data_IF_358765113082
#
_entry.id   IF_358765113082
#
_cell.length_a   1.000
_cell.length_b   1.000
_cell.length_c   1.000
_cell.angle_alpha   90.00
_cell.angle_beta   90.00
_cell.angle_gamma   90.00
#
_symmetry.space_group_name_H-M   'P 1'
#
loop_
_entity.id
_entity.type
_entity.pdbx_description
1 polymer ?
#
# COMPACT_ATOMS: atom_id res chain seq x y z
N UNK A 1 -3.83 -4.96 -20.38
CA UNK A 1 -3.23 -5.97 -19.46
C UNK A 1 -3.44 -6.36 -18.52
N UNK A 2 -4.11 -7.03 -17.30
CA UNK A 2 -4.70 -7.45 -16.30
C UNK A 2 -3.68 -7.96 -15.75
N UNK A 3 -2.98 -7.07 -15.14
CA UNK A 3 -1.82 -7.76 -14.22
C UNK A 3 -2.42 -7.89 -12.52
N UNK A 4 -2.31 -9.27 -12.29
CA UNK A 4 -3.26 -9.95 -11.57
C UNK A 4 -2.58 -9.55 -10.04
N UNK A 5 -3.29 -8.32 -9.63
CA UNK A 5 -3.11 -7.91 -8.79
C UNK A 5 -1.09 -7.51 -8.16
N UNK A 6 -0.60 -7.12 -9.13
CA UNK A 6 1.34 -7.11 -9.56
C UNK A 6 1.45 -5.12 -8.73
N UNK A 7 0.30 -4.40 -8.91
CA UNK A 7 0.27 -3.36 -8.07
C UNK A 7 0.21 -3.29 -6.38
N UNK A 8 -0.95 -4.45 -6.40
CA UNK A 8 -0.86 -4.81 -5.06
C UNK A 8 -0.12 -5.61 -4.11
N UNK A 9 0.80 -5.86 -4.95
CA UNK A 9 1.67 -6.67 -4.58
C UNK A 9 3.21 -6.26 -3.21
N UNK A 10 3.15 -4.71 -3.85
CA UNK A 10 3.21 -3.71 -2.94
C UNK A 10 2.92 -3.64 -1.62
N UNK A 11 1.92 -3.64 -1.79
CA UNK A 11 0.89 -3.52 -0.37
C UNK A 11 0.56 -4.73 0.49
N UNK A 12 0.44 -5.83 -0.44
CA UNK A 12 0.77 -7.19 0.55
C UNK A 12 1.92 -7.03 1.43
N UNK A 13 3.51 -6.93 0.84
CA UNK A 13 4.57 -7.22 1.06
C UNK A 13 4.53 -6.40 2.27
N UNK A 14 4.13 -5.06 1.99
CA UNK A 14 4.65 -3.94 3.05
C UNK A 14 3.33 -3.81 4.48
N UNK A 15 2.45 -4.82 4.16
CA UNK A 15 0.82 -4.61 4.57
C UNK A 15 0.42 -6.05 5.06
N UNK A 16 1.72 -7.27 4.86
CA UNK A 16 0.97 -8.46 5.30
C UNK A 16 -0.31 -9.10 6.33
N UNK A 17 -0.07 -8.25 6.92
CA UNK A 17 -0.77 -9.00 8.09
C UNK A 17 -1.81 -8.45 8.12
N UNK A 18 -2.59 -7.51 6.67
CA UNK A 18 -3.64 -6.84 6.32
C UNK A 18 -4.72 -8.28 5.32
N UNK A 19 -5.76 -8.94 5.76
CA UNK A 19 -6.24 -9.45 5.25
C UNK A 19 -6.55 -9.46 3.81
N UNK A 20 -6.63 -8.38 3.52
CA UNK A 20 -6.64 -7.81 2.14
C UNK A 20 -5.52 -7.31 1.35
N UNK A 21 -5.40 -7.55 0.27
CA UNK A 21 -4.32 -6.82 -0.51
C UNK A 21 -4.81 -5.47 -1.34
N UNK A 22 -5.46 -5.01 -1.04
CA UNK A 22 -5.67 -3.50 -1.22
C UNK A 22 -6.32 -2.59 -0.53
N UNK A 23 -6.09 -1.08 -0.02
CA UNK A 23 -6.56 0.03 0.87
C UNK A 23 -8.29 -0.29 0.72
N UNK A 24 -8.57 0.16 -0.81
CA UNK A 24 -9.93 0.07 -0.68
C UNK A 24 -11.02 -1.02 -1.16
N UNK A 25 -12.42 -1.05 -1.27
CA UNK A 25 -13.40 -2.31 -1.05
C UNK A 25 -13.50 -2.42 -2.65
N UNK A 26 -13.32 -1.53 -3.21
CA UNK A 26 -13.56 -1.68 -5.06
C UNK A 26 -12.19 -2.25 -5.88
N UNK A 27 -10.93 -2.94 -4.94
CA UNK A 27 -9.70 -2.98 -5.51
C UNK A 27 -10.00 -4.38 -5.62
N UNK A 28 -9.92 -4.83 -6.84
CA UNK A 28 -9.88 -6.12 -7.00
C UNK A 28 -9.57 -7.39 -6.58
N UNK A 29 -10.26 -7.58 -5.43
CA UNK A 29 -9.37 -9.09 -5.27
C UNK A 29 -10.51 -10.55 -4.66
N UNK A 30 -10.40 -10.89 -5.60
CA UNK A 30 -11.28 -12.16 -5.12
C UNK A 30 -11.55 -12.56 -3.71
N UNK A 31 -9.83 -12.51 -3.17
CA UNK A 31 -9.49 -13.44 -1.72
C UNK A 31 -10.18 -12.77 -0.51
N UNK A 32 -10.38 -11.20 -0.72
CA UNK A 32 -10.93 -10.80 0.27
C UNK A 32 -12.11 -11.24 0.15
N UNK A 33 -13.03 -11.04 -0.64
CA UNK A 33 -14.61 -11.21 -0.97
C UNK A 33 -14.77 -12.81 -0.48
N UNK A 34 -14.02 -13.62 -0.44
CA UNK A 34 -13.80 -15.20 -0.27
C UNK A 34 -14.03 -14.91 1.07
N UNK A 35 -12.55 -14.74 1.88
CA UNK A 35 -12.62 -14.44 3.61
C UNK A 35 -13.55 -13.75 4.11
N UNK A 36 -13.84 -12.47 3.65
CA UNK A 36 -14.86 -11.77 4.04
C UNK A 36 -16.61 -12.75 4.14
N UNK A 37 -17.30 -13.14 3.02
CA UNK A 37 -17.94 -14.44 3.27
C UNK A 37 -18.02 -15.58 4.00
N UNK A 38 -16.70 -15.70 4.30
CA UNK A 38 -16.55 -17.10 5.50
C UNK A 38 -16.77 -16.60 6.54
N UNK A 39 -16.10 -15.27 6.46
CA UNK A 39 -16.78 -14.68 8.13
C UNK A 39 -17.72 -14.10 8.38
N UNK A 40 -18.75 -13.97 7.56
CA UNK A 40 -19.86 -13.58 7.49
C UNK A 40 -20.82 -15.22 7.57
N UNK A 41 -20.32 -15.93 7.47
CA UNK A 41 -20.40 -17.34 7.80
C UNK A 41 -20.21 -18.04 9.61
N UNK A 42 -19.49 -17.58 9.66
CA UNK A 42 -18.46 -17.81 11.10
C UNK A 42 -17.51 -18.55 10.66
N UNK A 43 -16.84 -18.87 9.45
CA UNK A 43 -15.75 -19.43 9.42
C UNK A 43 -14.54 -18.90 9.90
N UNK A 44 -14.24 -17.77 9.63
CA UNK A 44 -13.22 -16.71 10.02
C UNK A 44 -13.52 -16.45 10.84
N UNK A 45 -12.79 -15.94 11.73
CA UNK A 45 -13.09 -14.45 12.95
C UNK A 45 -11.65 -13.42 13.13
N UNK A 46 -11.53 -12.47 13.50
CA UNK A 46 -10.53 -11.71 13.88
C UNK A 46 -9.73 -11.31 12.62
N UNK A 47 -10.29 -10.64 11.51
CA UNK A 47 -9.89 -10.14 10.16
C UNK A 47 -9.15 -8.62 11.07
N UNK A 48 -8.03 -8.92 10.39
CA UNK A 48 -6.41 -8.03 10.37
C UNK A 48 -6.74 -6.82 9.56
N UNK A 49 -7.11 -5.65 9.59
CA UNK A 49 -6.97 -4.42 8.73
C UNK A 49 -5.76 -3.76 9.11
N UNK A 50 -5.27 -3.12 8.21
CA UNK A 50 -4.38 -2.11 8.36
C UNK A 50 -4.78 -1.07 8.54
N UNK A 51 -4.58 -0.30 9.71
CA UNK A 51 -5.18 1.44 10.44
C UNK A 51 -4.73 2.18 9.12
N UNK A 52 -5.55 3.18 8.54
CA UNK A 52 -5.59 3.95 7.56
C UNK A 52 -4.20 5.00 7.20
N UNK A 53 -3.88 5.29 8.42
CA UNK A 53 -2.73 6.24 9.29
C UNK A 53 -1.63 5.66 8.55
N UNK A 54 -1.63 4.34 9.24
CA UNK A 54 -0.21 3.64 8.57
C UNK A 54 -0.17 3.20 6.79
N UNK A 55 -1.11 3.32 6.84
CA UNK A 55 -1.10 3.48 5.10
C UNK A 55 -0.63 5.11 4.32
N UNK A 56 -1.50 5.80 5.03
CA UNK A 56 -0.92 6.92 4.73
C UNK A 56 0.34 7.52 5.12
N UNK A 57 0.42 7.42 6.18
CA UNK A 57 2.24 7.25 6.65
C UNK A 57 3.01 6.44 5.65
N UNK A 58 3.13 5.44 4.88
CA UNK A 58 4.11 4.77 4.27
C UNK A 58 3.97 5.50 2.96
N UNK A 59 2.73 6.12 2.32
CA UNK A 59 2.49 6.25 0.69
C UNK A 59 3.37 8.24 0.76
N UNK A 60 3.44 8.66 2.33
CA UNK A 60 3.84 10.02 2.18
C UNK A 60 5.77 9.59 2.65
N UNK A 61 6.28 8.42 3.08
CA UNK A 61 7.23 8.24 2.93
C UNK A 61 8.05 8.27 1.54
N UNK A 62 6.93 6.84 0.54
CA UNK A 62 7.55 6.74 -0.56
C UNK A 62 7.58 7.86 -1.72
N UNK A 63 6.30 9.13 -1.44
CA UNK A 63 6.90 10.10 -2.35
C UNK A 63 7.90 11.12 -2.03
N UNK A 64 7.92 10.86 -0.66
CA UNK A 64 8.89 12.20 -0.01
C UNK A 64 10.45 11.09 -0.36
N UNK A 65 10.62 9.36 -0.81
CA UNK A 65 11.31 8.87 -1.43
C UNK A 65 12.10 9.46 -3.00
N UNK A 66 10.57 9.20 -3.40
CA UNK A 66 10.59 9.37 -4.85
C UNK A 66 10.75 10.94 -5.61
N UNK A 67 10.62 11.82 -4.70
CA UNK A 67 11.03 13.07 -4.50
C UNK A 67 12.55 13.91 -4.54
N UNK A 68 13.02 13.11 -3.63
CA UNK A 68 14.87 13.18 -3.48
C UNK A 68 15.02 12.25 -4.48
N UNK A 69 14.81 11.32 -4.85
CA UNK A 69 15.21 10.83 -6.11
C UNK A 69 15.59 11.60 -7.55
N UNK A 70 14.12 12.17 -7.30
CA UNK A 70 14.33 13.43 -8.73
C UNK A 70 14.47 14.73 -8.46
N UNK A 71 15.43 15.10 -7.36
CA UNK A 71 15.59 15.84 -7.03
C UNK A 71 17.53 16.00 -7.64
N UNK A 72 17.72 14.48 -6.79
CA UNK A 72 19.28 14.41 -6.97
C UNK A 72 19.07 13.86 -8.45
N UNK A 73 18.61 13.42 -9.29
CA UNK A 73 18.98 12.91 -10.72
C UNK A 73 19.02 14.47 -11.40
N UNK A 74 18.79 15.48 -10.79
CA UNK A 74 18.77 16.89 -11.89
C UNK A 74 20.58 17.69 -11.47
N UNK A 75 21.02 18.13 -12.57
CA UNK A 75 22.42 18.33 -12.71
C UNK A 75 23.00 19.68 -11.83
N UNK A 76 21.22 20.59 -10.93
CA UNK A 76 21.92 21.67 -10.17
C UNK A 76 21.12 21.47 -8.77
N UNK A 77 21.50 20.75 -7.86
CA UNK A 77 20.57 20.25 -6.98
C UNK A 77 21.26 20.64 -5.54
N UNK A 78 22.32 21.13 -5.17
CA UNK A 78 22.63 21.57 -3.98
C UNK A 78 22.41 22.51 -3.38
N UNK A 79 21.60 23.74 -4.00
CA UNK A 79 20.99 24.45 -3.48
C UNK A 79 19.36 24.51 -2.79
N UNK A 80 18.83 23.64 -2.99
CA UNK A 80 17.42 22.86 -2.57
C UNK A 80 17.71 22.24 -1.40
N UNK A 81 18.50 20.98 -1.44
CA UNK A 81 18.65 19.97 -0.64
C UNK A 81 19.06 20.20 1.54
N UNK A 82 19.45 21.63 1.04
CA UNK A 82 19.86 22.20 2.48
C UNK A 82 18.94 23.04 3.41
N UNK A 83 17.82 23.07 2.81
CA UNK A 83 16.49 24.35 2.89
C UNK A 83 15.63 23.06 3.79
N UNK A 84 15.39 22.01 3.89
CA UNK A 84 14.54 20.69 3.89
C UNK A 84 15.48 20.00 5.12
#
# INVERSE_FOLDING_TARGET
FFTFGEGYHNFHHIFENDYRNGVYWWHYDPTKWLIKSCSWLGLTSKLRTTPTFRIEKARASQLLKKAREKLESKPNTQTILDQL
#
